data_IF_588564486945
#
_entry.id   IF_588564486945
#
_cell.length_a   1.000
_cell.length_b   1.000
_cell.length_c   1.000
_cell.angle_alpha   90.00
_cell.angle_beta   90.00
_cell.angle_gamma   90.00
#
_symmetry.space_group_name_H-M   'P 1'
#
loop_
_entity.id
_entity.type
_entity.pdbx_description
1 polymer ?
#
# COMPACT_ATOMS: atom_id res chain seq x y z
N UNK A 1 -15.80 -12.08 13.77
CA UNK A 1 -14.49 -11.15 14.15
C UNK A 1 -13.83 -11.35 12.47
N UNK A 2 -13.59 -10.77 11.59
CA UNK A 2 -12.47 -10.66 10.47
C UNK A 2 -11.33 -10.73 10.95
N UNK A 3 -10.28 -11.64 10.39
CA UNK A 3 -9.10 -11.52 10.81
C UNK A 3 -7.95 -11.39 9.44
N UNK A 4 -8.58 -11.80 8.25
CA UNK A 4 -7.77 -12.03 7.07
C UNK A 4 -8.59 -10.51 6.59
N UNK A 5 -6.93 -10.17 5.50
CA UNK A 5 -7.30 -9.43 4.78
C UNK A 5 -6.11 -9.38 3.23
N UNK A 6 -6.96 -9.47 2.22
CA UNK A 6 -6.53 -9.64 0.70
C UNK A 6 -6.20 -8.15 0.30
N UNK A 7 -4.90 -8.18 -0.13
CA UNK A 7 -4.27 -6.59 -0.69
C UNK A 7 -3.98 -6.90 -2.02
N UNK A 8 -5.18 -6.46 -3.24
CA UNK A 8 -4.66 -6.99 -4.93
C UNK A 8 -3.93 -5.45 -4.98
N UNK A 9 -2.55 -6.07 -5.11
CA UNK A 9 -1.54 -4.78 -6.00
C UNK A 9 -1.01 -5.71 -7.08
N UNK A 10 -1.43 -6.33 -7.87
CA UNK A 10 -0.76 -6.94 -9.47
C UNK A 10 -1.20 -5.99 -10.43
N UNK A 11 -1.74 -4.88 -9.81
CA UNK A 11 -2.07 -3.38 -11.71
C UNK A 11 -0.56 -2.79 -11.96
N UNK A 12 -0.83 -2.76 -13.35
CA UNK A 12 0.42 -2.56 -13.96
C UNK A 12 0.41 -0.93 -13.99
N UNK A 13 -0.60 -0.23 -13.47
CA UNK A 13 -0.67 1.05 -12.93
C UNK A 13 -1.42 2.11 -13.87
N UNK A 14 -1.40 1.62 -15.29
CA UNK A 14 -1.64 2.42 -16.76
C UNK A 14 -2.53 3.86 -16.72
N UNK A 15 -3.09 3.45 -15.69
CA UNK A 15 -3.93 4.88 -15.75
C UNK A 15 -2.76 5.72 -14.64
N UNK A 16 -1.75 5.97 -14.56
CA UNK A 16 -0.97 6.68 -13.77
C UNK A 16 0.73 6.43 -14.24
N UNK A 17 0.35 5.86 -15.75
CA UNK A 17 1.58 5.43 -16.47
C UNK A 17 3.13 6.57 -16.03
N UNK A 18 3.04 7.83 -16.02
CA UNK A 18 4.20 8.33 -15.91
C UNK A 18 5.38 8.12 -14.71
N UNK A 19 3.57 8.08 -13.68
CA UNK A 19 4.36 7.89 -12.22
C UNK A 19 4.55 6.63 -11.86
N UNK A 20 3.74 5.67 -12.43
CA UNK A 20 4.10 4.03 -12.02
C UNK A 20 5.14 3.48 -12.95
N UNK A 21 5.74 3.71 -13.90
CA UNK A 21 6.65 3.40 -14.62
C UNK A 21 7.92 2.85 -13.95
N UNK A 22 8.25 3.52 -13.07
CA UNK A 22 9.90 4.02 -12.03
C UNK A 22 9.17 2.93 -10.94
N UNK A 23 7.85 3.14 -10.15
CA UNK A 23 7.46 2.53 -8.88
C UNK A 23 6.33 2.28 -9.19
N UNK A 24 5.84 0.98 -8.36
CA UNK A 24 4.70 0.77 -7.92
C UNK A 24 3.66 1.09 -7.82
N UNK A 25 2.75 1.42 -8.49
CA UNK A 25 1.37 2.64 -7.54
C UNK A 25 0.93 2.44 -6.29
N UNK A 26 1.46 1.15 -5.86
CA UNK A 26 1.29 1.22 -4.32
C UNK A 26 2.26 1.34 -3.01
N UNK A 27 3.27 2.04 -3.61
CA UNK A 27 5.12 2.34 -3.44
C UNK A 27 4.30 3.86 -4.03
N UNK A 28 3.79 4.75 -4.57
CA UNK A 28 3.46 5.88 -4.56
C UNK A 28 2.87 6.38 -3.32
N UNK A 29 3.98 8.03 -2.49
CA UNK A 29 3.78 8.65 -1.60
C UNK A 29 2.74 9.35 -1.69
N UNK A 30 1.61 8.80 -0.40
CA UNK A 30 0.73 9.87 -0.21
C UNK A 30 0.84 10.39 0.96
N UNK A 31 0.57 11.76 1.67
CA UNK A 31 0.19 12.29 2.70
C UNK A 31 -0.57 11.87 3.81
N UNK A 32 0.44 11.22 4.93
CA UNK A 32 -0.71 10.40 6.14
C UNK A 32 0.15 11.34 7.04
N UNK A 33 -0.56 11.28 8.54
CA UNK A 33 0.05 11.58 9.30
C UNK A 33 0.45 10.53 10.31
N UNK A 34 1.85 10.86 10.99
CA UNK A 34 3.02 10.64 11.88
C UNK A 34 2.77 10.51 13.11
N UNK A 35 3.34 9.48 13.56
CA UNK A 35 3.87 9.46 14.92
C UNK A 35 3.98 11.18 15.42
N UNK A 36 3.19 11.47 16.43
CA UNK A 36 2.82 13.44 16.60
C UNK A 36 2.01 13.79 16.53
N UNK A 37 1.40 13.54 14.85
CA UNK A 37 0.27 14.56 14.00
C UNK A 37 0.76 15.15 13.18
N UNK A 38 2.20 14.97 12.73
CA UNK A 38 3.07 15.67 11.59
C UNK A 38 2.22 15.20 10.20
N UNK A 39 2.90 16.09 9.33
CA UNK A 39 2.28 15.51 8.02
C UNK A 39 3.65 14.56 7.54
N UNK A 40 3.47 13.50 7.38
CA UNK A 40 4.15 13.26 6.81
C UNK A 40 4.48 11.78 5.13
N UNK A 41 5.15 11.77 4.38
CA UNK A 41 4.75 10.76 3.34
C UNK A 41 5.36 9.65 3.44
N UNK A 42 3.68 8.58 3.33
CA UNK A 42 4.02 7.41 3.59
C UNK A 42 3.80 6.15 1.75
N UNK A 43 4.67 5.49 1.20
CA UNK A 43 3.65 4.66 0.67
C UNK A 43 2.28 4.19 1.01
N UNK A 44 1.69 4.31 -0.05
CA UNK A 44 -0.15 4.13 0.08
C UNK A 44 -0.25 2.83 0.56
N UNK A 45 0.65 1.54 0.02
CA UNK A 45 0.66 -0.16 0.94
C UNK A 45 0.57 -0.14 2.47
N UNK A 46 1.65 1.11 2.93
CA UNK A 46 1.93 0.78 4.27
C UNK A 46 0.57 1.72 4.87
N UNK A 47 0.35 3.04 4.60
CA UNK A 47 -0.90 3.56 4.98
C UNK A 47 -2.25 2.34 4.75
N UNK A 48 -2.68 2.07 3.64
CA UNK A 48 -3.31 0.65 3.89
C UNK A 48 -3.01 -0.32 5.36
N UNK A 49 -2.15 -0.61 5.12
CA UNK A 49 -1.79 -1.31 6.60
C UNK A 49 -2.22 -0.79 7.25
N UNK A 50 -1.55 -0.26 7.78
CA UNK A 50 -1.68 0.08 8.97
C UNK A 50 -2.60 0.68 9.63
N UNK A 51 -4.12 0.99 8.85
CA UNK A 51 -5.48 1.14 9.00
C UNK A 51 -5.65 -0.31 9.50
N UNK A 52 -5.70 -1.40 7.96
CA UNK A 52 -6.22 -2.77 8.51
C UNK A 52 -5.69 -3.28 9.68
N UNK A 53 -4.44 -2.55 10.23
CA UNK A 53 -3.75 -3.80 11.16
C UNK A 53 -4.49 -2.87 12.54
N UNK A 54 -4.76 -1.49 12.77
CA UNK A 54 -5.37 -0.57 14.18
C UNK A 54 -7.23 -1.07 13.80
N UNK A 55 -7.44 -1.61 12.68
CA UNK A 55 -9.10 -2.11 12.35
C UNK A 55 -9.15 -3.75 13.07
N UNK A 56 -7.96 -4.36 13.51
CA UNK A 56 -8.11 -5.34 13.51
C UNK A 56 -7.25 -6.95 13.14
N UNK A 57 -7.17 -6.75 11.72
CA UNK A 57 -6.62 -7.54 11.20
C UNK A 57 -5.08 -8.01 11.54
N UNK A 58 -4.84 -9.21 11.52
CA UNK A 58 -3.33 -9.89 11.56
C UNK A 58 -3.27 -10.73 10.48
N UNK A 59 -3.87 -11.22 9.78
CA UNK A 59 -3.46 -12.22 8.68
C UNK A 59 -3.35 -11.13 7.15
N UNK A 60 -2.51 -11.06 6.61
CA UNK A 60 -2.54 -10.50 5.31
C UNK A 60 -1.82 -11.17 3.84
N UNK A 61 -2.75 -11.17 2.99
CA UNK A 61 -2.16 -11.53 1.76
C UNK A 61 -2.17 -10.92 0.72
N UNK A 62 -0.82 -10.60 0.18
CA UNK A 62 -0.77 -9.57 -1.05
C UNK A 62 -0.25 -10.52 -2.45
N UNK A 63 -1.30 -10.06 -3.42
CA UNK A 63 -1.92 -10.29 -4.41
C UNK A 63 -0.62 -9.25 -5.51
N UNK A 64 0.38 -10.07 -5.55
CA UNK A 64 1.44 -9.13 -6.53
C UNK A 64 1.66 -9.75 -7.91
N UNK A 65 2.08 -8.83 -8.55
CA UNK A 65 2.37 -8.91 -10.13
C UNK A 65 3.67 -9.15 -10.37
N UNK A 66 3.87 -9.53 -11.45
CA UNK A 66 5.20 -10.16 -12.59
C UNK A 66 5.69 -8.58 -11.99
N UNK A 67 7.31 -8.57 -11.58
CA UNK A 67 8.07 -7.21 -11.98
C UNK A 67 8.01 -6.42 -10.58
N UNK A 68 7.40 -6.61 -9.37
CA UNK A 68 7.21 -5.96 -8.01
C UNK A 68 7.83 -6.69 -7.07
N UNK A 69 9.33 -6.46 -6.97
CA UNK A 69 10.35 -6.94 -5.82
C UNK A 69 9.91 -6.13 -5.09
N UNK A 70 9.37 -5.11 -5.43
CA UNK A 70 9.13 -4.10 -4.19
C UNK A 70 8.56 -4.13 -2.50
N UNK A 71 7.41 -5.02 -3.04
CA UNK A 71 6.09 -5.35 -2.53
C UNK A 71 6.24 -6.81 -1.75
#
# INVERSE_FOLDING_TARGET
>A
MLRKAVLPAAGLGTRLLTATKEMPKEMLPIFSRGAGGSLVLKPMLQAIFEQLYDAGFREFCFIVGRGKRAI
#
